data_IF_476022039242
#
_entry.id   IF_476022039242
#
_cell.length_a   1.000
_cell.length_b   1.000
_cell.length_c   1.000
_cell.angle_alpha   90.00
_cell.angle_beta   90.00
_cell.angle_gamma   90.00
#
_symmetry.space_group_name_H-M   'P 1'
#
loop_
_entity.id
_entity.type
_entity.pdbx_description
1 polymer ?
#
# COMPACT_ATOMS: atom_id res chain seq x y z
N UNK A 1 -3.53 16.14 0.81
CA UNK A 1 -4.29 14.42 1.31
C UNK A 1 -2.97 14.37 2.20
N UNK A 2 -3.23 13.71 3.41
CA UNK A 2 -2.33 13.13 3.79
C UNK A 2 -1.40 12.56 3.56
N UNK A 3 0.42 12.49 3.20
CA UNK A 3 0.74 11.07 3.41
C UNK A 3 0.63 10.07 4.69
N UNK A 4 0.92 8.99 4.76
CA UNK A 4 0.56 8.03 5.68
C UNK A 4 1.34 8.01 6.62
N UNK A 5 1.18 7.92 7.65
CA UNK A 5 0.98 8.79 9.09
C UNK A 5 2.55 8.27 9.15
N UNK A 6 3.06 6.73 8.95
CA UNK A 6 3.97 6.24 8.50
C UNK A 6 4.21 5.17 8.06
N UNK A 7 5.55 4.68 7.55
CA UNK A 7 5.94 3.57 6.86
C UNK A 7 5.04 2.48 7.05
N UNK A 8 4.58 1.55 5.79
CA UNK A 8 3.92 0.48 6.22
C UNK A 8 4.24 -0.51 5.54
N UNK A 9 4.68 -1.93 5.88
CA UNK A 9 5.04 -3.41 5.10
C UNK A 9 6.63 -3.82 5.84
N UNK A 10 7.27 -4.54 5.22
CA UNK A 10 8.43 -4.76 5.69
C UNK A 10 9.15 -4.50 6.53
N UNK A 11 9.06 -4.43 8.15
CA UNK A 11 10.33 -2.85 8.50
C UNK A 11 9.26 -2.19 8.95
N UNK A 12 8.37 -1.86 8.75
CA UNK A 12 7.61 -0.58 8.96
C UNK A 12 7.14 -0.13 10.04
N UNK A 13 6.69 1.18 10.51
CA UNK A 13 5.95 1.47 11.46
C UNK A 13 4.17 0.36 11.49
N UNK A 14 3.80 0.26 10.42
CA UNK A 14 2.46 -0.92 10.25
C UNK A 14 1.93 -0.38 11.12
N UNK A 15 1.18 1.06 11.32
CA UNK A 15 0.02 1.59 12.00
C UNK A 15 -0.93 0.99 11.45
N UNK A 16 -1.93 0.21 12.37
CA UNK A 16 -3.29 -0.16 11.93
C UNK A 16 -4.15 0.48 10.86
N UNK A 17 -4.25 1.89 11.03
CA UNK A 17 -5.19 3.06 10.30
C UNK A 17 -4.49 2.91 8.40
N UNK A 18 -2.81 3.02 8.76
CA UNK A 18 -2.05 2.92 7.34
C UNK A 18 -2.29 1.54 6.78
N UNK A 19 -1.63 0.43 7.49
CA UNK A 19 -2.16 -0.65 6.83
C UNK A 19 -3.43 -1.01 6.25
N UNK A 20 -4.54 -0.61 6.84
CA UNK A 20 -6.36 -0.84 6.49
C UNK A 20 -6.01 -0.07 5.39
N UNK A 21 -5.36 1.29 5.08
CA UNK A 21 -5.75 2.43 4.28
C UNK A 21 -4.64 1.57 2.88
N UNK A 22 -3.33 1.21 3.15
CA UNK A 22 -2.90 0.06 2.14
C UNK A 22 -3.39 -0.91 1.69
N UNK A 23 -3.82 -1.71 2.28
CA UNK A 23 -4.83 -2.80 1.74
C UNK A 23 -6.00 -2.38 0.98
N UNK A 24 -6.73 -1.88 1.55
CA UNK A 24 -7.71 -0.96 0.83
C UNK A 24 -7.29 -0.45 -0.95
N UNK A 25 -6.42 -0.06 -1.11
CA UNK A 25 -5.80 0.51 -2.17
C UNK A 25 -5.45 -0.37 -2.78
N UNK A 26 -4.86 -0.92 -2.54
CA UNK A 26 -4.13 -2.49 -2.60
C UNK A 26 -5.15 -3.33 -3.37
N UNK A 27 -5.97 -3.71 -2.99
CA UNK A 27 -7.51 -4.38 -3.15
C UNK A 27 -8.36 -3.66 -4.55
N UNK A 28 -8.05 -2.45 -4.62
CA UNK A 28 -8.57 -1.34 -5.53
C UNK A 28 -7.73 -1.48 -7.04
N UNK A 29 -6.22 -1.74 -6.81
CA UNK A 29 -5.52 -2.02 -7.58
C UNK A 29 -5.47 -3.50 -8.35
N UNK A 30 -6.22 -4.15 -7.95
CA UNK A 30 -6.50 -5.78 -8.54
C UNK A 30 -5.79 -6.78 -7.60
N UNK A 31 -5.07 -6.00 -6.62
CA UNK A 31 -4.24 -7.03 -5.70
C UNK A 31 -5.01 -7.29 -4.43
N UNK A 32 -4.27 -8.86 -4.00
CA UNK A 32 -5.04 -9.52 -2.49
C UNK A 32 -3.67 -9.48 -1.64
N UNK A 33 -3.84 -8.00 -0.68
CA UNK A 33 -3.74 -7.88 0.47
C UNK A 33 -4.05 -8.68 1.49
N UNK A 34 -4.85 -9.48 1.56
CA UNK A 34 -5.77 -9.97 2.65
C UNK A 34 -6.62 -9.15 3.41
N UNK A 35 -7.25 -9.50 4.46
CA UNK A 35 -8.64 -8.68 5.16
C UNK A 35 -7.78 -7.44 5.88
N UNK A 36 -8.69 -6.40 5.35
CA UNK A 36 -8.43 -5.25 5.60
C UNK A 36 -8.48 -4.91 7.37
N UNK A 37 -7.62 -5.57 8.09
CA UNK A 37 -7.97 -5.69 10.04
C UNK A 37 -7.13 -4.57 10.03
N UNK A 38 -6.16 -4.26 9.42
CA UNK A 38 -4.94 -3.00 9.56
C UNK A 38 -3.84 -4.12 9.85
N UNK A 39 -3.32 -5.43 9.63
CA UNK A 39 -2.62 -6.19 10.33
C UNK A 39 -1.48 -6.51 8.47
N UNK A 40 -0.36 -6.16 9.17
CA UNK A 40 0.42 -5.64 8.14
C UNK A 40 1.29 -7.63 8.06
N UNK A 41 0.21 -8.90 7.44
CA UNK A 41 0.87 -9.91 7.43
C UNK A 41 1.63 -10.32 5.86
N UNK A 42 2.38 -11.43 6.04
CA UNK A 42 2.65 -11.96 4.58
C UNK A 42 1.95 -11.25 3.31
N UNK A 43 0.69 -11.97 3.34
CA UNK A 43 -0.16 -11.47 2.46
C UNK A 43 -0.32 -10.14 1.81
N UNK A 44 -0.57 -8.60 3.05
CA UNK A 44 -0.10 -7.66 2.53
C UNK A 44 1.66 -7.31 2.05
N UNK A 45 2.64 -7.75 2.74
CA UNK A 45 3.80 -7.85 1.94
C UNK A 45 3.78 -8.03 0.92
N UNK A 46 3.26 -8.94 1.07
CA UNK A 46 3.42 -9.85 -0.78
C UNK A 46 2.59 -8.86 -2.02
N UNK A 47 1.90 -8.61 -1.64
CA UNK A 47 0.69 -7.49 -2.27
C UNK A 47 1.71 -6.17 -2.49
N UNK A 48 2.14 -5.63 -1.86
CA UNK A 48 2.72 -4.69 -1.77
C UNK A 48 4.19 -4.84 -2.54
N UNK A 49 5.18 -5.72 -2.86
CA UNK A 49 5.80 -6.39 -3.26
C UNK A 49 5.41 -6.13 -5.25
N UNK A 50 4.21 -7.29 -5.09
CA UNK A 50 3.75 -6.86 -6.38
C UNK A 50 3.46 -6.20 -6.84
N UNK A 51 2.60 -4.69 -6.57
CA UNK A 51 2.30 -3.41 -7.01
C UNK A 51 3.69 -3.09 -7.08
N UNK A 52 4.72 -2.85 -6.26
CA UNK A 52 6.05 -2.23 -6.54
C UNK A 52 6.47 -2.78 -7.55
N UNK A 53 6.36 -4.18 -8.05
CA UNK A 53 7.15 -4.41 -8.84
C UNK A 53 6.41 -4.00 -10.71
N UNK A 54 5.46 -3.41 -10.37
CA UNK A 54 4.63 -2.87 -11.62
C UNK A 54 5.45 -1.68 -11.88
N UNK A 55 5.85 -1.17 -11.31
CA UNK A 55 6.28 0.39 -11.56
C UNK A 55 7.75 0.66 -11.11
N UNK A 56 8.43 -0.59 -10.02
CA UNK A 56 9.67 -0.28 -9.65
C UNK A 56 10.34 -1.67 -9.44
N UNK A 57 11.42 -1.46 -10.54
CA UNK A 57 12.90 -2.33 -10.05
C UNK A 57 13.24 -3.33 -9.13
N UNK A 58 12.87 -2.33 -8.21
CA UNK A 58 13.06 -3.31 -6.61
C UNK A 58 12.37 -2.98 -5.50
N UNK A 59 11.33 -4.15 -5.86
CA UNK A 59 9.81 -4.32 -4.67
C UNK A 59 10.66 -4.72 -2.82
N UNK A 60 11.09 -3.38 -2.23
CA UNK A 60 11.48 -3.46 -0.93
C UNK A 60 9.98 -4.18 -0.11
N UNK A 61 9.12 -4.16 -0.41
CA UNK A 61 8.07 -4.81 0.11
C UNK A 61 7.79 -3.22 1.55
N UNK A 62 8.02 -2.27 1.31
CA UNK A 62 8.14 -1.36 2.42
C UNK A 62 7.35 0.18 1.49
N UNK A 63 5.79 0.61 2.32
CA UNK A 63 5.72 2.15 1.60
C UNK A 63 6.33 2.92 2.69
N UNK A 64 6.75 3.53 2.26
CA UNK A 64 7.02 5.13 2.74
C UNK A 64 6.09 5.70 2.65
N UNK A 65 6.10 6.78 3.57
CA UNK A 65 4.68 7.73 3.63
C UNK A 65 4.61 8.75 2.32
N UNK A 66 6.10 8.86 2.20
CA UNK A 66 6.06 10.54 1.20
C UNK A 66 7.08 9.51 0.15
N UNK A 67 7.33 8.33 0.14
CA UNK A 67 7.86 7.63 -1.36
C UNK A 67 6.91 7.49 -2.60
N UNK A 68 7.07 7.20 -3.49
CA UNK A 68 6.79 6.86 -4.60
C UNK A 68 5.81 5.92 -4.78
N UNK A 69 5.82 5.08 -4.00
CA UNK A 69 5.14 3.91 -4.17
C UNK A 69 3.66 4.12 -3.59
N UNK A 70 3.48 5.27 -2.39
CA UNK A 70 2.33 5.57 -1.68
C UNK A 70 1.38 6.31 -2.88
N UNK A 71 2.41 7.57 -3.66
CA UNK A 71 1.66 8.24 -4.43
C UNK A 71 0.74 7.54 -5.41
N UNK A 72 1.94 6.17 -5.71
CA UNK A 72 0.89 5.56 -6.72
C UNK A 72 -0.20 5.08 -6.58
N UNK A 73 -0.17 4.32 -5.20
CA UNK A 73 -1.82 4.32 -4.32
C UNK A 73 -2.87 5.28 -4.11
N UNK A 74 -1.87 6.33 -3.91
CA UNK A 74 -2.67 7.80 -4.12
C UNK A 74 -3.46 7.91 -5.55
N UNK A 75 -2.71 7.72 -6.88
CA UNK A 75 -3.54 7.91 -7.79
C UNK A 75 -4.59 7.51 -8.16
N UNK A 76 -4.35 5.43 -7.40
CA UNK A 76 -5.36 4.66 -7.73
C UNK A 76 -6.70 5.26 -6.89
N UNK A 77 -6.31 5.77 -5.73
CA UNK A 77 -8.03 6.07 -4.67
C UNK A 77 -8.29 7.33 -5.95
N UNK A 78 -7.58 7.94 -6.23
CA UNK A 78 -8.32 9.13 -7.38
C UNK A 78 -9.18 8.82 -8.31
N UNK A 79 -8.47 7.58 -9.31
CA UNK A 79 -8.97 6.86 -10.11
C UNK A 79 -10.39 6.58 -10.13
N UNK A 80 -10.45 6.02 -8.45
CA UNK A 80 -11.80 5.50 -8.62
C UNK A 80 -13.02 6.65 -7.70
N UNK A 81 -12.73 7.71 -8.21
CA UNK A 81 -13.52 8.69 -7.99
C UNK A 81 -14.01 9.62 -8.99
N UNK A 82 -13.68 9.31 -10.00
CA UNK A 82 -14.26 10.03 -11.47
C UNK A 82 -15.22 8.92 -12.21
N UNK A 83 -16.49 8.47 -12.30
CA UNK A 83 -17.72 8.17 -12.78
C UNK A 83 -18.44 8.70 -12.79
#
# INVERSE_FOLDING_TARGET
>A
MGALTDSVGKNGANLKQDVMRVQRLLKTAGLDPGPDDGLCGNETIRAIKDFQSRFSANPNGLIEAEGPTWRKLAEVQQRSLGE
#
